data_IF_567227136732
#
_entry.id   IF_567227136732
#
_cell.length_a   1.000
_cell.length_b   1.000
_cell.length_c   1.000
_cell.angle_alpha   90.00
_cell.angle_beta   90.00
_cell.angle_gamma   90.00
#
_symmetry.space_group_name_H-M   'P 1'
#
loop_
_entity.id
_entity.type
_entity.pdbx_description
1 polymer ?
#
# COMPACT_ATOMS: atom_id res chain seq x y z
N UNK A 1 -8.55 0.29 26.45
CA UNK A 1 -7.85 0.91 25.49
C UNK A 1 -6.72 -0.14 24.73
N UNK A 2 -6.67 -0.63 24.31
CA UNK A 2 -5.63 -1.39 23.16
C UNK A 2 -4.18 -0.64 22.53
N UNK A 3 -3.41 -0.70 23.47
CA UNK A 3 -1.86 0.25 23.13
C UNK A 3 -0.98 -0.71 22.58
N UNK A 4 -0.51 -0.70 21.16
CA UNK A 4 0.38 -1.14 20.21
C UNK A 4 1.71 -0.25 20.40
N UNK A 5 2.91 -0.81 20.95
CA UNK A 5 3.96 -0.38 20.84
C UNK A 5 4.98 -1.00 20.32
N UNK A 6 5.63 -0.41 19.48
CA UNK A 6 7.58 -0.13 18.55
C UNK A 6 8.18 0.62 19.19
N UNK A 7 9.45 -0.27 19.86
CA UNK A 7 10.28 0.46 20.05
C UNK A 7 11.51 -0.44 20.15
N UNK A 8 12.58 0.34 19.15
CA UNK A 8 13.41 -0.04 18.43
C UNK A 8 14.64 -0.33 18.99
N UNK A 9 14.76 0.59 20.23
CA UNK A 9 16.18 0.34 21.10
C UNK A 9 16.01 -1.24 22.04
N UNK A 10 14.75 -1.50 22.51
CA UNK A 10 14.40 -2.73 23.41
C UNK A 10 14.11 -3.66 22.34
N UNK A 11 14.06 -3.78 20.61
CA UNK A 11 13.57 -4.43 20.11
C UNK A 11 12.30 -4.89 20.00
N UNK A 12 11.34 -4.31 20.58
CA UNK A 12 9.76 -4.37 20.90
C UNK A 12 9.35 -3.97 19.39
N UNK A 13 8.39 -4.86 18.24
CA UNK A 13 7.81 -4.63 17.10
C UNK A 13 6.65 -5.23 17.74
N UNK A 14 5.57 -4.50 17.55
CA UNK A 14 3.87 -4.87 17.32
C UNK A 14 3.46 -5.55 18.85
N UNK A 15 3.91 -4.45 20.09
CA UNK A 15 3.48 -5.10 21.02
C UNK A 15 2.16 -4.62 21.88
N UNK A 16 1.28 -5.70 21.79
CA UNK A 16 -0.30 -5.39 22.17
C UNK A 16 -0.22 -5.48 23.85
N UNK A 17 -0.62 -4.58 24.03
CA UNK A 17 -1.39 -4.35 25.54
C UNK A 17 -2.41 -3.54 25.93
N UNK A 18 -3.18 -4.41 27.15
CA UNK A 18 -4.20 -3.49 27.56
C UNK A 18 -4.29 -2.43 28.86
N UNK A 19 -4.80 -1.66 28.50
CA UNK A 19 -4.61 -0.35 29.56
C UNK A 19 -6.37 0.50 29.97
N UNK A 20 -6.28 0.71 30.70
CA UNK A 20 -7.78 1.47 30.99
C UNK A 20 -7.12 2.70 31.36
N UNK A 21 -8.39 3.72 30.33
CA UNK A 21 -8.18 5.07 30.68
C UNK A 21 -8.85 5.69 32.19
N UNK A 22 -7.74 6.49 32.76
CA UNK A 22 -7.84 6.84 33.95
C UNK A 22 -7.83 8.44 33.74
N UNK A 23 -8.57 8.69 34.85
CA UNK A 23 -8.76 10.33 35.20
C UNK A 23 -7.51 10.77 35.56
N UNK A 24 -6.76 12.03 35.53
CA UNK A 24 -5.65 12.14 36.07
C UNK A 24 -5.81 13.77 36.70
N UNK A 25 -5.72 14.11 38.01
CA UNK A 25 -5.52 15.04 38.89
C UNK A 25 -4.70 16.78 38.47
N UNK A 26 -3.49 15.94 37.81
CA UNK A 26 -2.14 16.34 37.33
C UNK A 26 -2.78 17.01 35.59
N UNK A 27 -2.29 18.18 34.95
CA UNK A 27 -2.20 19.00 33.74
C UNK A 27 -1.75 18.81 33.11
N UNK A 28 -0.61 18.35 33.55
CA UNK A 28 0.82 18.64 33.23
C UNK A 28 1.29 17.27 31.92
N UNK A 29 0.67 15.73 32.29
CA UNK A 29 0.74 15.05 31.74
C UNK A 29 -0.61 14.13 30.97
N UNK A 30 -1.48 14.67 30.38
CA UNK A 30 -2.86 14.18 30.25
C UNK A 30 -3.06 14.92 28.66
N UNK A 31 -3.33 13.72 27.85
CA UNK A 31 -3.66 13.79 26.27
C UNK A 31 -5.68 13.87 26.66
N UNK A 32 -6.20 15.17 26.10
CA UNK A 32 -7.48 14.90 25.90
C UNK A 32 -8.03 14.63 24.60
N UNK A 33 -8.78 13.84 25.02
CA UNK A 33 -9.86 13.33 23.21
C UNK A 33 -10.94 13.71 23.38
N UNK A 34 -11.55 14.54 22.38
CA UNK A 34 -13.29 15.37 22.60
C UNK A 34 -13.03 14.54 21.14
N UNK A 35 -14.23 13.48 21.30
CA UNK A 35 -15.12 12.87 19.86
C UNK A 35 -16.17 13.63 19.03
N UNK A 36 -16.25 15.14 19.76
CA UNK A 36 -17.61 15.52 19.10
C UNK A 36 -16.93 16.75 17.86
N UNK A 37 -15.34 17.07 18.01
CA UNK A 37 -14.20 17.91 17.40
C UNK A 37 -13.99 17.01 16.24
N UNK A 38 -14.85 16.89 15.09
CA UNK A 38 -14.24 16.68 13.64
C UNK A 38 -13.62 16.89 12.81
N UNK A 39 -12.32 16.11 12.11
CA UNK A 39 -11.93 16.95 10.77
C UNK A 39 -11.91 16.11 9.81
N UNK A 40 -10.97 15.66 8.78
CA UNK A 40 -11.07 15.12 7.59
C UNK A 40 -11.75 13.82 7.87
N UNK A 41 -12.32 13.14 6.79
CA UNK A 41 -11.99 11.73 6.78
C UNK A 41 -10.50 10.87 5.85
N UNK A 42 -10.25 10.22 6.90
CA UNK A 42 -9.06 9.23 5.81
C UNK A 42 -9.78 8.42 5.32
N UNK A 43 -9.34 7.86 3.89
CA UNK A 43 -9.96 7.04 3.17
C UNK A 43 -9.38 5.78 3.75
N UNK A 44 -7.98 5.60 3.64
CA UNK A 44 -7.58 4.22 4.28
C UNK A 44 -5.94 4.43 4.18
N UNK A 45 -4.82 3.79 4.50
CA UNK A 45 -3.89 2.81 4.77
C UNK A 45 -3.11 2.17 3.53
N UNK A 46 -1.92 2.02 2.84
CA UNK A 46 -1.93 1.20 1.82
C UNK A 46 -0.20 1.54 0.68
N UNK A 47 0.05 0.67 0.46
CA UNK A 47 1.15 0.94 -0.47
C UNK A 47 1.42 0.79 -2.11
N UNK A 48 2.58 1.44 -2.29
CA UNK A 48 2.71 1.37 -4.41
C UNK A 48 2.83 -0.29 -4.75
N UNK A 49 2.44 -0.74 -5.86
CA UNK A 49 1.73 -1.25 -6.52
C UNK A 49 3.29 -1.60 -7.53
N UNK A 50 4.07 -1.25 -7.34
CA UNK A 50 4.91 -1.40 -8.80
C UNK A 50 5.23 -2.51 -9.44
N UNK A 51 5.81 -2.41 -10.82
CA UNK A 51 6.61 -3.91 -11.22
C UNK A 51 8.02 -4.26 -10.33
N UNK A 52 8.44 -3.73 -10.17
CA UNK A 52 9.82 -3.92 -9.29
C UNK A 52 8.99 -5.17 -7.72
N UNK A 53 7.99 -4.66 -7.58
CA UNK A 53 7.36 -5.72 -6.15
C UNK A 53 6.77 -6.23 -6.76
N UNK A 54 6.30 -6.39 -7.41
CA UNK A 54 5.56 -7.77 -8.54
C UNK A 54 6.64 -8.46 -9.34
N UNK A 55 7.86 -8.26 -9.50
CA UNK A 55 8.49 -9.13 -10.32
C UNK A 55 9.86 -9.42 -8.81
N UNK A 56 9.91 -9.12 -7.97
CA UNK A 56 10.56 -9.41 -6.83
C UNK A 56 9.56 -10.78 -6.05
N UNK A 57 7.88 -9.74 -6.22
CA UNK A 57 6.81 -11.14 -5.36
C UNK A 57 7.12 -12.95 -6.30
N UNK A 58 6.97 -12.43 -7.32
CA UNK A 58 6.93 -13.40 -8.42
C UNK A 58 7.99 -14.30 -8.08
N UNK A 59 9.28 -13.72 -8.07
CA UNK A 59 10.62 -14.57 -7.14
C UNK A 59 10.86 -15.22 -6.38
N UNK A 60 9.38 -15.21 -5.31
CA UNK A 60 9.50 -15.71 -4.11
C UNK A 60 8.24 -17.23 -4.43
N UNK A 61 9.14 -18.22 -3.42
CA UNK A 61 8.15 -19.42 -2.85
C UNK A 61 6.61 -19.12 -2.65
N UNK A 62 5.48 -20.12 -3.08
CA UNK A 62 4.00 -19.52 -2.69
C UNK A 62 3.95 -19.52 -1.02
N UNK A 63 4.83 -19.99 -0.23
CA UNK A 63 4.20 -19.85 1.02
C UNK A 63 5.09 -17.86 1.47
N UNK A 64 5.89 -17.74 0.92
CA UNK A 64 6.37 -16.21 1.02
C UNK A 64 5.53 -15.44 0.76
N UNK A 65 5.02 -15.44 -0.85
CA UNK A 65 3.75 -15.21 -1.78
C UNK A 65 2.23 -14.62 -0.39
N UNK A 66 2.27 -16.22 -0.05
CA UNK A 66 1.12 -15.99 0.69
C UNK A 66 1.24 -15.00 2.05
N UNK A 67 2.61 -14.98 3.19
CA UNK A 67 3.13 -14.91 4.00
C UNK A 67 2.69 -13.26 3.97
N UNK A 68 3.31 -12.91 3.11
CA UNK A 68 3.68 -10.94 2.19
C UNK A 68 2.14 -10.53 2.29
N UNK A 69 0.96 -11.32 1.61
CA UNK A 69 -0.40 -10.55 1.28
C UNK A 69 -1.02 -10.82 2.29
N UNK A 70 -1.13 -11.68 3.81
CA UNK A 70 -1.37 -11.62 4.68
C UNK A 70 -0.95 -10.80 5.54
N UNK A 71 0.23 -10.81 5.62
CA UNK A 71 1.23 -9.87 6.55
C UNK A 71 0.25 -8.21 5.76
N UNK A 72 0.25 -8.09 4.67
CA UNK A 72 -0.24 -6.64 4.53
C UNK A 72 -1.32 -6.25 4.14
N UNK A 73 -2.16 -7.15 3.53
CA UNK A 73 -3.43 -6.93 3.39
C UNK A 73 -4.32 -7.78 4.01
N UNK A 74 -4.04 -9.04 4.73
CA UNK A 74 -4.37 -10.12 5.53
C UNK A 74 -5.41 -9.04 6.49
N UNK A 75 -6.10 -10.65 7.64
CA UNK A 75 -6.82 -10.11 8.65
C UNK A 75 -6.11 -9.69 9.96
N UNK A 76 -4.98 -10.67 9.73
CA UNK A 76 -4.14 -10.79 10.94
C UNK A 76 -2.78 -10.00 10.75
N UNK A 77 -2.51 -9.10 9.43
CA UNK A 77 -1.79 -8.21 9.10
C UNK A 77 -2.07 -6.55 9.18
N UNK A 78 -1.41 -5.77 8.69
CA UNK A 78 -1.41 -4.34 8.42
C UNK A 78 -3.13 -4.16 8.21
N UNK A 79 -3.83 -4.63 7.31
CA UNK A 79 -4.97 -4.37 7.03
C UNK A 79 -4.90 -3.36 5.98
N UNK A 80 -3.67 -3.25 5.15
CA UNK A 80 -4.16 -2.35 3.87
C UNK A 80 -5.52 -2.42 3.22
N UNK A 81 -5.81 -1.51 2.98
CA UNK A 81 -7.26 -1.30 2.11
C UNK A 81 -7.00 -0.29 1.46
N UNK A 82 -5.85 0.20 0.83
CA UNK A 82 -5.46 1.21 -0.52
C UNK A 82 -4.42 1.11 -0.86
N UNK A 83 -4.29 0.63 -2.92
CA UNK A 83 -2.92 0.36 -3.23
C UNK A 83 -2.92 1.33 -4.32
N UNK A 84 -1.61 1.88 -4.81
CA UNK A 84 -1.48 2.75 -5.84
C UNK A 84 -0.65 2.37 -6.92
N UNK A 85 -1.24 2.40 -8.47
CA UNK A 85 -0.54 1.94 -9.43
C UNK A 85 0.12 3.12 -10.09
N UNK A 86 1.19 2.63 -10.49
CA UNK A 86 1.70 4.01 -11.70
C UNK A 86 0.90 3.91 -13.10
N UNK A 87 0.87 4.92 -13.81
CA UNK A 87 0.59 4.64 -15.36
C UNK A 87 2.07 4.69 -15.80
N UNK A 88 2.43 3.91 -17.29
CA UNK A 88 3.18 4.04 -17.95
C UNK A 88 4.44 3.49 -16.83
N UNK A 89 5.62 3.41 -17.51
CA UNK A 89 6.86 2.89 -16.47
C UNK A 89 7.15 3.72 -15.88
N UNK A 90 8.00 3.57 -14.36
CA UNK A 90 8.72 4.48 -13.51
C UNK A 90 9.72 4.08 -13.19
N UNK A 91 10.25 4.63 -12.34
CA UNK A 91 11.55 3.92 -11.90
C UNK A 91 11.82 2.96 -11.08
N UNK A 92 10.95 2.50 -10.99
CA UNK A 92 10.94 1.24 -10.15
C UNK A 92 9.61 -0.12 -11.35
N UNK A 93 10.10 0.46 -12.95
CA UNK A 93 9.72 -0.48 -13.83
C UNK A 93 10.48 -1.38 -14.52
N UNK A 94 10.55 -2.01 -15.23
CA UNK A 94 11.70 -3.54 -15.25
C UNK A 94 11.96 -2.82 -16.75
N UNK A 95 11.55 -1.71 -17.13
CA UNK A 95 12.04 -1.05 -18.29
C UNK A 95 11.23 0.30 -18.72
N UNK A 96 11.88 1.43 -19.46
CA UNK A 96 11.08 2.61 -20.16
C UNK A 96 10.16 1.94 -21.01
N UNK A 97 8.69 2.65 -20.53
CA UNK A 97 7.65 2.30 -21.78
C UNK A 97 6.81 3.12 -21.74
N UNK A 98 5.24 3.78 -22.48
CA UNK A 98 4.69 4.21 -22.51
C UNK A 98 3.40 3.25 -23.08
N UNK A 99 2.08 3.38 -22.77
CA UNK A 99 0.70 2.93 -22.96
C UNK A 99 0.60 3.63 -24.46
N UNK A 100 1.65 4.27 -25.57
CA UNK A 100 1.09 5.07 -26.63
C UNK A 100 2.57 5.59 -27.36
N UNK A 101 2.71 5.03 -28.61
CA UNK A 101 3.76 5.49 -29.34
C UNK A 101 3.87 6.74 -29.66
N UNK A 102 5.40 7.37 -29.64
CA UNK A 102 5.76 8.87 -29.89
C UNK A 102 5.04 9.59 -31.37
N UNK A 103 4.27 10.15 -31.28
CA UNK A 103 3.42 11.08 -31.90
C UNK A 103 2.31 10.42 -32.84
N UNK A 104 1.62 9.14 -32.05
CA UNK A 104 0.29 8.93 -31.99
C UNK A 104 -0.55 9.93 -31.32
N UNK A 105 -1.27 10.84 -31.71
CA UNK A 105 -2.21 11.83 -31.18
C UNK A 105 -3.63 11.21 -31.19
N UNK A 106 -3.65 10.48 -31.88
CA UNK A 106 -5.07 9.59 -31.82
C UNK A 106 -5.50 8.19 -30.99
N UNK A 107 -4.13 8.02 -30.15
CA UNK A 107 -4.50 6.79 -29.64
C UNK A 107 -4.41 5.57 -30.19
N UNK A 108 -4.10 5.76 -31.45
CA UNK A 108 -4.34 4.23 -31.87
C UNK A 108 -3.54 3.29 -32.12
N UNK A 109 -1.89 3.31 -30.69
CA UNK A 109 -0.98 2.60 -30.52
C UNK A 109 -1.19 2.24 -29.45
N UNK A 110 -2.66 2.60 -28.75
CA UNK A 110 -2.86 2.63 -27.12
C UNK A 110 -2.52 0.83 -26.86
N UNK A 111 -1.59 0.58 -26.05
CA UNK A 111 -1.94 -0.89 -25.85
C UNK A 111 -1.11 -0.69 -23.74
N UNK A 112 -1.84 -1.70 -23.14
CA UNK A 112 -1.20 -1.58 -21.72
C UNK A 112 -0.53 -3.06 -21.22
N UNK A 113 -0.80 -3.85 -22.04
CA UNK A 113 -0.15 -4.99 -21.92
C UNK A 113 0.65 -5.77 -21.17
N UNK A 114 2.35 -4.58 -21.58
CA UNK A 114 3.25 -4.67 -20.96
C UNK A 114 3.01 -4.20 -19.21
N UNK A 115 2.43 -3.28 -18.54
CA UNK A 115 1.73 -3.18 -17.35
C UNK A 115 1.01 -4.31 -16.79
N UNK A 116 0.40 -4.88 -17.19
CA UNK A 116 -0.55 -5.99 -17.33
C UNK A 116 0.19 -7.08 -16.75
N UNK A 117 0.70 -7.89 -17.79
CA UNK A 117 1.77 -8.40 -17.76
C UNK A 117 2.96 -8.67 -16.65
N UNK A 118 3.43 -7.78 -16.37
CA UNK A 118 4.44 -7.25 -15.31
C UNK A 118 3.86 -7.67 -13.68
N UNK A 119 2.43 -6.71 -13.87
CA UNK A 119 1.58 -6.63 -12.52
C UNK A 119 0.78 -7.92 -12.30
N UNK A 120 0.37 -8.75 -12.93
CA UNK A 120 -0.36 -9.72 -12.97
C UNK A 120 -0.71 -10.96 -11.68
N UNK A 121 0.67 -11.25 -11.15
CA UNK A 121 0.59 -12.35 -10.57
C UNK A 121 0.14 -11.35 -9.28
N UNK A 122 1.19 -10.36 -8.74
CA UNK A 122 0.75 -9.58 -7.39
C UNK A 122 -0.69 -9.06 -6.93
N UNK A 123 -1.14 -8.66 -8.04
CA UNK A 123 -2.84 -8.00 -8.20
C UNK A 123 -3.63 -9.13 -8.24
N UNK A 124 -3.49 -10.38 -8.56
CA UNK A 124 -4.48 -11.58 -8.37
C UNK A 124 -4.37 -12.18 -7.23
N UNK A 125 -3.38 -12.16 -6.48
CA UNK A 125 -3.33 -13.03 -5.48
C UNK A 125 -3.49 -11.56 -4.10
N UNK A 126 -3.58 -10.56 -4.71
CA UNK A 126 -4.56 -9.45 -3.67
C UNK A 126 -5.67 -9.06 -3.58
N UNK A 127 -6.04 -9.60 -4.72
CA UNK A 127 -7.49 -9.19 -5.28
C UNK A 127 -8.79 -10.87 -4.80
N UNK A 128 -7.56 -11.79 -4.79
CA UNK A 128 -7.98 -13.31 -3.82
C UNK A 128 -8.20 -13.15 -2.02
N UNK A 129 -6.97 -12.24 -1.87
CA UNK A 129 -6.68 -11.56 -0.25
C UNK A 129 -8.10 -10.81 0.23
N UNK A 130 -8.38 -9.79 -0.76
CA UNK A 130 -9.28 -9.27 -0.57
C UNK A 130 -9.97 -8.01 -1.84
N UNK A 131 -11.28 -8.26 -1.59
CA UNK A 131 -12.15 -8.29 -2.74
C UNK A 131 -12.47 -6.47 -2.63
N UNK A 132 -12.60 -5.59 -3.98
CA UNK A 132 -12.68 -4.03 -3.72
C UNK A 132 -11.99 -3.17 -2.89
N UNK A 133 -10.25 -3.64 -2.57
CA UNK A 133 -9.70 -2.60 -2.48
C UNK A 133 -9.62 -1.33 -3.55
N UNK A 134 -9.85 -0.20 -3.11
CA UNK A 134 -9.48 1.42 -3.67
C UNK A 134 -8.24 1.40 -3.94
N UNK A 135 -7.81 1.11 -5.89
CA UNK A 135 -6.50 1.40 -6.20
C UNK A 135 -6.69 3.12 -6.94
N UNK A 136 -5.91 3.76 -6.12
CA UNK A 136 -5.08 5.01 -7.04
C UNK A 136 -4.36 4.68 -7.88
N UNK A 137 -4.50 5.61 -9.47
CA UNK A 137 -3.98 5.54 -10.07
C UNK A 137 -2.92 6.66 -10.62
N UNK A 138 -1.60 6.54 -10.74
CA UNK A 138 -1.24 8.00 -10.91
C UNK A 138 0.03 8.00 -12.37
N UNK A 139 -0.27 8.91 -13.32
CA UNK A 139 0.45 9.26 -14.04
C UNK A 139 1.69 9.89 -13.97
N UNK A 140 2.62 9.14 -14.00
CA UNK A 140 3.74 10.06 -13.65
C UNK A 140 4.02 10.61 -15.44
N UNK A 141 4.46 11.74 -15.79
CA UNK A 141 5.17 11.84 -17.13
C UNK A 141 6.68 11.81 -17.07
N UNK A 142 6.98 11.44 -17.58
CA UNK A 142 8.39 11.32 -18.37
C UNK A 142 9.19 11.99 -17.71
N UNK A 143 10.09 11.76 -16.52
CA UNK A 143 11.03 12.47 -16.02
C UNK A 143 12.18 12.14 -17.17
N UNK A 144 12.22 13.03 -17.98
CA UNK A 144 13.73 13.22 -18.79
C UNK A 144 14.59 14.04 -17.71
N UNK A 145 15.43 12.60 -17.64
CA UNK A 145 16.38 12.56 -17.06
C UNK A 145 17.89 13.44 -17.98
#
# INVERSE_FOLDING_TARGET
MKIITTDYENKKFWEETEKESALMGDCMHVVNICPDVTYQTFHGFGGALTEAAAHVYAGMSKEKQDEIIEAYFGKTGLRYNIGRIHMNSCDFALGSYTYVEEGDDKLETFDILEQISNGLPYRTSLWQCRHGIPVFIHLRMRAVL
#
